data_IF_856307842578
#
_entry.id   IF_856307842578
#
_cell.length_a   1.000
_cell.length_b   1.000
_cell.length_c   1.000
_cell.angle_alpha   90.00
_cell.angle_beta   90.00
_cell.angle_gamma   90.00
#
_symmetry.space_group_name_H-M   'P 1'
#
loop_
_entity.id
_entity.type
_entity.pdbx_description
1 polymer ?
#
# COMPACT_ATOMS: atom_id res chain seq x y z
N UNK A 1 0.04 18.16 -3.93
CA UNK A 1 -0.16 17.39 -3.25
C UNK A 1 0.55 15.60 -3.54
N UNK A 2 1.18 15.04 -3.05
CA UNK A 2 1.51 13.81 -2.73
C UNK A 2 0.47 12.45 -3.05
N UNK A 3 1.03 11.76 -4.34
CA UNK A 3 0.04 10.44 -4.30
C UNK A 3 1.00 9.29 -4.71
N UNK A 4 0.51 8.25 -4.57
CA UNK A 4 0.79 7.12 -4.49
C UNK A 4 1.74 6.66 -6.49
N UNK A 5 2.68 6.48 -6.73
CA UNK A 5 3.11 6.34 -7.93
C UNK A 5 3.59 4.79 -8.35
N UNK A 6 3.68 4.05 -7.57
CA UNK A 6 4.31 2.76 -7.57
C UNK A 6 3.91 1.65 -6.46
N UNK A 7 3.70 0.79 -6.91
CA UNK A 7 3.14 -0.61 -5.68
C UNK A 7 4.30 -1.49 -5.63
N UNK A 8 5.44 -2.23 -4.63
CA UNK A 8 6.00 -2.80 -4.89
C UNK A 8 5.86 -4.54 -4.10
N UNK A 9 5.63 -5.21 -4.29
CA UNK A 9 5.50 -6.37 -3.77
C UNK A 9 7.21 -6.74 -3.54
N UNK A 10 7.06 -6.88 -2.20
CA UNK A 10 7.96 -7.59 -1.35
C UNK A 10 7.80 -9.12 -0.98
N UNK A 11 8.43 -9.83 -1.42
CA UNK A 11 7.88 -11.30 -1.54
C UNK A 11 9.46 -11.95 -1.13
N UNK A 12 9.00 -13.16 0.37
CA UNK A 12 9.93 -14.05 0.34
C UNK A 12 10.15 -15.06 -0.64
N UNK A 13 9.17 -15.32 -1.97
CA UNK A 13 9.25 -16.25 -3.36
C UNK A 13 8.65 -15.22 -4.73
N UNK A 14 9.55 -14.32 -5.13
CA UNK A 14 8.94 -13.54 -6.07
C UNK A 14 8.76 -14.47 -7.43
N UNK A 15 8.87 -15.28 -7.36
CA UNK A 15 8.58 -16.38 -8.77
C UNK A 15 7.12 -16.94 -8.15
N UNK A 16 6.72 -17.46 -7.74
CA UNK A 16 5.25 -17.56 -6.81
C UNK A 16 4.41 -16.51 -7.00
N UNK A 17 4.45 -15.42 -6.26
CA UNK A 17 4.04 -14.50 -6.48
C UNK A 17 4.12 -14.01 -7.67
N UNK A 18 4.61 -13.87 -8.69
CA UNK A 18 4.34 -13.48 -9.81
C UNK A 18 3.25 -14.53 -10.87
N UNK A 19 3.67 -15.37 -10.51
CA UNK A 19 2.71 -16.63 -11.36
C UNK A 19 1.49 -15.86 -10.31
N UNK A 20 1.07 -16.48 -8.76
CA UNK A 20 0.12 -15.92 -8.36
C UNK A 20 -0.96 -14.88 -9.47
N UNK A 21 0.03 -13.54 -9.35
CA UNK A 21 -0.43 -12.32 -9.60
C UNK A 21 -0.86 -11.95 -11.19
N UNK A 22 -0.16 -12.98 -11.79
CA UNK A 22 -0.21 -12.89 -13.17
C UNK A 22 -1.72 -13.81 -13.67
N UNK A 23 -1.56 -14.43 -12.99
CA UNK A 23 -3.25 -15.51 -13.14
C UNK A 23 -4.42 -14.86 -12.52
N UNK A 24 -4.12 -13.92 -11.27
CA UNK A 24 -5.57 -13.14 -10.62
C UNK A 24 -5.84 -11.60 -11.32
N UNK A 25 -5.00 -11.06 -11.75
CA UNK A 25 -4.78 -10.35 -12.59
C UNK A 25 -4.03 -9.93 -13.23
N UNK A 26 -4.07 -10.31 -14.35
CA UNK A 26 -3.34 -10.52 -15.62
C UNK A 26 -1.71 -9.54 -15.68
N UNK A 27 -1.28 -9.69 -14.23
CA UNK A 27 -0.03 -9.09 -14.13
C UNK A 27 1.08 -9.38 -14.99
N UNK A 28 1.70 -8.46 -15.93
CA UNK A 28 2.61 -9.14 -16.68
C UNK A 28 3.72 -8.13 -16.24
N UNK A 29 4.92 -8.77 -16.20
CA UNK A 29 6.02 -8.56 -15.22
C UNK A 29 6.77 -6.78 -16.58
N UNK A 30 7.15 -5.89 -15.20
CA UNK A 30 7.15 -4.25 -15.94
C UNK A 30 6.31 -3.85 -16.27
N UNK A 31 4.85 -3.73 -15.49
CA UNK A 31 3.73 -3.31 -16.19
C UNK A 31 3.71 -1.96 -15.43
N UNK A 32 3.84 -1.10 -15.90
CA UNK A 32 3.76 0.76 -15.31
C UNK A 32 3.09 0.76 -14.16
N UNK A 33 4.20 1.35 -12.74
CA UNK A 33 3.26 1.15 -11.61
C UNK A 33 3.15 -0.27 -10.43
N UNK A 34 3.38 -1.01 -10.83
CA UNK A 34 3.24 -2.56 -10.00
C UNK A 34 4.52 -2.94 -10.26
N UNK A 35 5.51 -4.00 -9.25
CA UNK A 35 6.39 -4.33 -9.25
C UNK A 35 6.29 -5.81 -8.56
N UNK A 36 6.96 -6.71 -8.60
CA UNK A 36 7.32 -8.11 -7.68
C UNK A 36 8.99 -7.70 -7.51
N UNK A 37 9.41 -7.91 -6.18
CA UNK A 37 11.06 -8.12 -5.83
C UNK A 37 11.15 -8.83 -4.73
N UNK A 38 12.48 -9.54 -4.48
CA UNK A 38 12.71 -10.08 -3.03
C UNK A 38 12.40 -8.95 -1.94
N UNK A 39 12.21 -9.97 -0.48
CA UNK A 39 12.62 -9.60 0.68
C UNK A 39 13.32 -8.98 1.11
N UNK A 40 14.19 -7.78 1.09
CA UNK A 40 15.53 -7.95 1.57
C UNK A 40 15.95 -8.63 2.41
N UNK A 41 16.94 -9.25 2.41
CA UNK A 41 17.48 -10.11 3.65
C UNK A 41 17.12 -9.97 4.90
N UNK A 42 17.65 -8.47 5.21
CA UNK A 42 17.73 -8.05 6.90
C UNK A 42 16.34 -7.73 7.50
N UNK A 43 14.85 -7.68 5.89
CA UNK A 43 14.00 -7.56 6.85
C UNK A 43 13.50 -9.50 6.88
N UNK A 44 14.20 -10.13 6.01
CA UNK A 44 13.45 -11.47 6.02
C UNK A 44 13.68 -11.98 7.37
N UNK A 45 15.09 -11.78 7.91
CA UNK A 45 15.92 -11.89 9.24
C UNK A 45 15.29 -11.98 10.60
N UNK A 46 14.71 -10.83 10.36
CA UNK A 46 13.78 -10.09 11.21
C UNK A 46 12.14 -10.76 11.06
N UNK A 47 12.04 -11.67 10.59
CA UNK A 47 10.98 -11.85 10.23
C UNK A 47 9.26 -11.58 9.63
N UNK A 48 10.15 -10.32 8.96
CA UNK A 48 9.45 -9.79 7.71
C UNK A 48 8.23 -10.43 7.23
N UNK A 49 7.00 -10.56 6.86
CA UNK A 49 6.36 -11.28 5.96
C UNK A 49 6.23 -10.87 4.49
N UNK A 50 6.16 -11.32 3.49
CA UNK A 50 6.13 -10.88 2.20
C UNK A 50 4.64 -9.37 2.17
N UNK A 51 4.81 -8.74 1.89
CA UNK A 51 3.87 -7.41 1.76
C UNK A 51 4.09 -6.37 0.61
N UNK A 52 2.84 -5.94 0.59
CA UNK A 52 2.78 -4.70 -0.41
C UNK A 52 3.44 -3.45 0.27
N UNK A 53 4.24 -2.73 -0.57
CA UNK A 53 4.46 -1.20 0.05
C UNK A 53 4.39 -0.49 -1.57
N UNK A 54 3.18 0.07 -0.71
CA UNK A 54 3.05 1.72 -1.88
C UNK A 54 4.03 3.08 -1.74
N UNK A 55 4.90 3.06 -2.86
CA UNK A 55 5.53 4.45 -3.14
C UNK A 55 4.51 5.51 -3.13
N UNK A 56 5.17 6.72 -2.64
CA UNK A 56 4.60 8.07 -3.17
C UNK A 56 5.33 9.10 -3.65
N UNK A 57 4.99 9.24 -4.88
CA UNK A 57 6.06 10.07 -5.44
C UNK A 57 6.39 11.68 -4.90
N UNK A 58 7.70 12.01 -4.61
CA UNK A 58 8.28 13.00 -4.06
C UNK A 58 8.96 13.48 -5.31
N UNK A 59 9.57 14.93 -5.53
CA UNK A 59 10.13 15.72 -6.33
C UNK A 59 11.92 15.95 -6.02
N UNK A 60 12.05 15.67 -4.37
CA UNK A 60 12.97 15.30 -3.66
C UNK A 60 13.32 14.32 -2.69
N UNK A 61 13.76 13.37 -2.88
CA UNK A 61 13.62 12.53 -2.07
C UNK A 61 14.50 12.70 -0.45
N UNK A 62 15.83 12.75 -0.76
CA UNK A 62 16.50 13.16 0.46
C UNK A 62 15.44 14.58 1.59
N UNK A 63 15.19 15.80 0.90
CA UNK A 63 14.86 16.78 1.72
C UNK A 63 13.55 16.09 2.05
N UNK A 64 12.35 15.21 1.36
CA UNK A 64 11.49 14.95 2.31
C UNK A 64 11.46 13.87 2.95
N UNK A 65 12.70 12.94 2.91
CA UNK A 65 12.75 12.11 3.92
C UNK A 65 13.27 12.97 5.73
N UNK A 66 14.25 13.91 5.06
CA UNK A 66 14.40 14.65 6.25
C UNK A 66 13.48 15.11 7.05
N UNK A 67 12.35 16.00 6.05
CA UNK A 67 11.28 16.65 6.70
C UNK A 67 10.22 15.49 6.98
N UNK A 68 10.14 13.88 6.90
CA UNK A 68 9.25 13.17 7.50
C UNK A 68 10.02 12.39 8.89
N UNK A 69 11.08 12.78 9.22
CA UNK A 69 11.84 12.04 10.21
C UNK A 69 11.53 12.82 11.39
N UNK A 70 11.48 14.23 11.23
CA UNK A 70 11.25 15.74 12.12
C UNK A 70 9.89 15.16 12.51
N UNK A 71 8.85 14.67 11.68
CA UNK A 71 7.34 14.35 11.93
C UNK A 71 7.05 12.50 12.66
N UNK A 72 8.50 12.63 12.66
CA UNK A 72 8.16 10.96 13.44
C UNK A 72 8.20 9.03 12.85
N UNK A 73 8.68 9.69 12.06
CA UNK A 73 8.92 8.54 10.64
C UNK A 73 10.31 8.14 10.92
N UNK A 74 10.76 6.66 10.83
CA UNK A 74 11.91 6.38 10.63
C UNK A 74 12.40 5.27 9.51
N UNK A 75 13.41 5.88 9.27
CA UNK A 75 13.37 4.66 8.37
C UNK A 75 13.53 3.19 8.07
N UNK A 76 13.42 2.38 7.34
CA UNK A 76 13.55 0.97 7.55
C UNK A 76 14.70 0.00 7.17
N UNK A 77 15.74 0.83 6.16
CA UNK A 77 16.80 0.32 5.69
C UNK A 77 17.24 1.26 4.88
N UNK A 78 18.56 0.64 4.25
CA UNK A 78 18.83 1.64 2.71
C UNK A 78 18.19 1.95 1.94
N UNK A 79 18.32 2.94 0.96
CA UNK A 79 17.60 3.22 -0.20
C UNK A 79 17.93 2.07 -1.01
N UNK A 80 16.93 2.40 -2.07
CA UNK A 80 17.10 1.05 -3.22
C UNK A 80 16.76 2.06 -4.38
N UNK A 81 16.66 1.12 -5.83
CA UNK A 81 16.17 1.57 -6.67
C UNK A 81 15.19 0.73 -7.39
N UNK A 82 14.12 1.95 -8.21
CA UNK A 82 12.94 0.95 -8.41
C UNK A 82 13.16 2.16 -9.91
N UNK A 83 13.33 1.39 -10.99
CA UNK A 83 12.79 1.57 -12.67
C UNK A 83 14.47 2.45 -12.63
N UNK A 84 15.01 2.44 -12.26
CA UNK A 84 15.92 3.44 -12.02
C UNK A 84 16.09 4.79 -11.20
N UNK A 85 14.69 5.28 -10.65
CA UNK A 85 14.68 6.09 -9.69
C UNK A 85 14.99 5.85 -8.34
N UNK A 86 15.66 6.76 -7.56
CA UNK A 86 16.11 6.63 -6.29
C UNK A 86 14.76 6.48 -5.37
N UNK A 87 14.59 5.49 -4.11
CA UNK A 87 13.64 5.03 -3.15
C UNK A 87 13.78 4.84 -1.66
N UNK A 88 13.02 4.43 -0.85
CA UNK A 88 13.23 4.61 0.46
C UNK A 88 11.77 4.07 1.16
N UNK A 89 11.96 2.96 2.16
CA UNK A 89 10.87 2.57 2.95
C UNK A 89 11.11 3.49 4.38
N UNK A 90 9.87 3.99 4.72
CA UNK A 90 9.74 4.72 6.41
C UNK A 90 8.82 3.94 6.83
N UNK A 91 8.73 3.91 8.28
CA UNK A 91 7.98 3.52 8.95
C UNK A 91 7.10 5.01 9.44
N UNK A 92 5.83 4.91 9.65
CA UNK A 92 4.95 6.24 10.26
C UNK A 92 5.33 5.80 11.73
N UNK A 93 4.56 6.77 12.62
CA UNK A 93 4.67 7.09 13.91
C UNK A 93 4.03 5.89 14.71
N UNK A 94 3.24 5.54 13.68
CA UNK A 94 1.79 4.37 14.27
C UNK A 94 2.28 2.82 13.70
N UNK A 95 3.43 2.96 13.29
CA UNK A 95 4.10 1.55 12.64
C UNK A 95 3.98 0.90 11.59
N UNK A 96 3.43 1.88 10.56
CA UNK A 96 3.29 1.22 9.24
C UNK A 96 4.28 1.65 8.30
N UNK A 97 4.61 0.73 7.26
CA UNK A 97 5.09 0.92 6.32
C UNK A 97 5.10 1.56 5.10
N UNK A 98 5.13 2.42 4.44
CA UNK A 98 5.51 3.61 3.37
C UNK A 98 6.55 3.82 2.81
N UNK A 99 6.69 4.08 1.11
CA UNK A 99 7.83 3.77 0.82
C UNK A 99 7.66 5.74 -0.21
N UNK A 100 8.82 6.20 -0.22
CA UNK A 100 8.99 7.22 -0.94
C UNK A 100 9.66 6.57 -2.22
N UNK A 101 9.41 7.06 -3.85
CA UNK A 101 10.38 7.39 -4.89
C UNK A 101 10.58 8.50 -5.32
N UNK A 102 11.85 8.89 -5.94
CA UNK A 102 11.25 10.09 -6.63
C UNK A 102 11.26 10.42 -7.90
N UNK A 103 10.67 11.16 -8.42
CA UNK A 103 9.89 11.47 -9.45
C UNK A 103 10.62 12.69 -10.22
N UNK A 104 10.86 13.18 -11.21
CA UNK A 104 11.40 14.17 -11.71
C UNK A 104 10.38 14.38 -13.69
N UNK A 105 10.42 16.04 -13.46
CA UNK A 105 10.02 15.99 -15.00
C UNK A 105 8.06 15.88 -14.76
N UNK A 106 7.90 15.85 -16.36
CA UNK A 106 6.64 15.27 -16.83
C UNK A 106 6.06 14.14 -16.11
N UNK A 107 7.08 13.49 -15.13
CA UNK A 107 6.43 12.39 -14.07
C UNK A 107 5.88 12.69 -13.24
N UNK A 108 5.48 14.18 -12.82
CA UNK A 108 4.58 14.75 -12.15
C UNK A 108 2.86 14.45 -12.49
N UNK A 109 2.86 14.09 -14.14
CA UNK A 109 1.41 14.10 -14.30
C UNK A 109 1.13 12.79 -13.64
N UNK A 110 -0.44 12.18 -13.74
CA UNK A 110 -0.90 10.80 -12.98
C UNK A 110 -0.47 10.02 -14.11
N UNK A 111 0.29 9.19 -13.35
CA UNK A 111 0.84 7.81 -13.77
C UNK A 111 -0.04 6.93 -14.32
N UNK A 112 -0.67 6.71 -15.87
CA UNK A 112 -1.80 5.63 -16.07
C UNK A 112 -1.76 4.66 -14.95
N UNK A 113 -3.11 4.75 -14.28
CA UNK A 113 -3.58 4.51 -13.10
C UNK A 113 -2.99 2.51 -12.81
N UNK A 114 -1.97 2.34 -11.99
CA UNK A 114 -2.24 0.91 -11.47
C UNK A 114 -3.16 0.28 -11.09
N UNK A 115 -3.33 -0.53 -11.31
CA UNK A 115 -4.96 -1.24 -11.09
C UNK A 115 -5.25 -1.54 -9.49
N UNK A 116 -5.04 -0.66 -8.93
CA UNK A 116 -5.04 -0.48 -7.54
C UNK A 116 -6.36 0.76 -7.23
N UNK A 117 -7.75 0.25 -6.72
CA UNK A 117 -8.63 0.87 -6.68
C UNK A 117 -8.67 1.77 -4.94
N UNK A 118 -8.72 0.99 -4.51
CA UNK A 118 -8.28 1.46 -2.80
C UNK A 118 -7.35 1.37 -1.89
N UNK A 119 -6.92 1.56 -0.84
CA UNK A 119 -6.33 1.84 -0.40
C UNK A 119 -6.42 2.05 1.64
N UNK A 120 -6.32 1.07 2.24
CA UNK A 120 -6.62 1.16 3.22
C UNK A 120 -5.47 1.23 4.60
N UNK A 121 -4.92 2.07 5.35
CA UNK A 121 -4.57 1.93 6.57
C UNK A 121 -4.93 1.30 7.76
N UNK A 122 -4.88 0.69 8.15
CA UNK A 122 -4.84 -0.05 9.42
C UNK A 122 -4.25 0.39 10.57
N UNK A 123 -4.28 0.76 11.66
CA UNK A 123 -3.44 1.77 12.21
C UNK A 123 -3.83 1.33 13.83
N UNK A 124 -3.38 1.64 14.98
CA UNK A 124 -3.42 1.93 16.36
C UNK A 124 -4.35 2.93 16.66
N UNK A 125 -4.13 3.92 15.86
CA UNK A 125 -5.08 5.72 16.17
C UNK A 125 -5.31 5.95 14.34
N UNK A 126 -6.10 5.66 14.58
CA UNK A 126 -7.10 6.30 12.98
C UNK A 126 -6.92 8.20 13.05
N UNK A 127 -7.28 8.42 13.88
CA UNK A 127 -7.73 10.01 13.68
C UNK A 127 -6.09 11.07 13.75
N UNK A 128 -5.36 9.93 14.29
CA UNK A 128 -3.97 10.77 14.53
C UNK A 128 -3.41 10.48 13.26
N UNK A 129 -3.38 9.21 12.26
CA UNK A 129 -2.59 9.13 11.28
C UNK A 129 -3.29 9.49 10.44
N UNK A 130 -4.78 9.68 10.25
CA UNK A 130 -5.68 10.93 9.16
C UNK A 130 -5.07 11.97 9.16
N UNK A 131 -4.63 12.74 10.39
CA UNK A 131 -4.26 13.74 10.69
C UNK A 131 -2.74 14.13 10.23
N UNK A 132 -2.03 13.41 10.65
CA UNK A 132 -0.52 13.15 9.84
C UNK A 132 -0.31 13.03 8.70
N UNK A 133 -1.14 12.24 7.34
CA UNK A 133 -1.13 11.45 6.59
C UNK A 133 -1.63 13.21 5.63
N UNK A 134 -2.54 13.60 6.05
CA UNK A 134 -3.32 15.03 5.64
C UNK A 134 -2.19 16.00 5.60
N UNK A 135 -1.65 16.13 6.71
CA UNK A 135 -0.58 17.22 7.46
C UNK A 135 0.60 16.91 6.10
N UNK A 136 1.17 15.67 6.24
CA UNK A 136 2.36 15.51 5.14
C UNK A 136 2.21 15.54 3.82
N UNK A 137 1.38 14.95 3.00
CA UNK A 137 1.10 14.84 1.66
C UNK A 137 -0.03 15.26 1.31
N UNK A 138 -0.36 16.48 2.01
CA UNK A 138 -1.55 17.71 1.58
C UNK A 138 -3.01 16.35 1.31
N UNK A 139 -3.11 15.29 1.87
CA UNK A 139 -4.60 14.97 1.48
C UNK A 139 -6.06 15.26 1.89
N UNK A 140 -7.07 15.51 1.45
CA UNK A 140 -8.30 15.30 2.13
C UNK A 140 -8.80 14.39 2.77
N UNK A 141 -9.31 14.50 4.13
CA UNK A 141 -9.54 13.63 4.89
C UNK A 141 -11.18 14.14 4.78
N UNK A 142 -12.20 13.47 4.59
CA UNK A 142 -13.36 13.27 4.07
C UNK A 142 -14.19 12.59 5.69
N UNK A 143 -15.56 13.11 5.81
CA UNK A 143 -16.34 13.14 6.77
C UNK A 143 -16.22 11.34 7.19
N UNK A 144 -16.18 11.21 8.99
CA UNK A 144 -15.79 10.01 9.35
C UNK A 144 -17.21 9.59 9.15
N UNK A 145 -17.25 7.68 8.87
CA UNK A 145 -18.55 7.02 8.48
C UNK A 145 -18.52 5.69 9.15
N UNK A 146 -19.42 5.38 8.91
CA UNK A 146 -19.78 4.17 10.42
C UNK A 146 -19.84 3.04 9.37
N UNK A 147 -18.88 2.23 10.03
CA UNK A 147 -18.78 0.86 8.66
C UNK A 147 -19.90 -0.46 9.99
N UNK A 148 -20.43 0.08 10.92
CA UNK A 148 -21.21 -1.22 11.69
C UNK A 148 -20.24 -1.51 12.60
N UNK A 149 -20.49 -3.34 12.26
CA UNK A 149 -19.12 -4.20 13.13
C UNK A 149 -17.83 -4.20 12.99
N UNK A 150 -17.73 -3.04 11.81
CA UNK A 150 -16.02 -2.53 11.21
C UNK A 150 -15.39 -1.39 11.88
N UNK A 151 -16.79 -0.49 12.67
CA UNK A 151 -16.07 0.56 13.13
C UNK A 151 -16.32 1.93 12.79
N UNK A 152 -15.60 2.99 13.00
CA UNK A 152 -15.41 4.09 12.32
C UNK A 152 -14.18 4.28 11.65
N UNK A 153 -14.51 4.60 10.22
CA UNK A 153 -13.94 4.61 9.67
C UNK A 153 -13.64 6.24 8.70
N UNK A 154 -12.24 6.82 8.50
CA UNK A 154 -12.53 8.39 7.80
C UNK A 154 -11.84 8.21 6.51
N UNK A 155 -12.46 8.14 5.44
CA UNK A 155 -12.08 7.86 3.94
C UNK A 155 -10.96 9.48 3.61
N UNK A 156 -10.19 9.62 2.94
CA UNK A 156 -9.38 10.15 2.03
C UNK A 156 -9.17 10.40 0.60
N UNK A 157 -9.14 11.61 -0.33
CA UNK A 157 -9.15 11.54 -1.35
C UNK A 157 -8.01 11.96 -2.13
N UNK A 158 -7.24 12.11 -2.87
CA UNK A 158 -6.26 12.49 -3.94
C UNK A 158 -6.80 12.99 -4.89
N UNK A 159 -6.19 14.28 -4.72
CA UNK A 159 -7.14 14.98 -6.14
C UNK A 159 -8.64 15.46 -6.00
N UNK A 160 -8.88 15.22 -5.16
CA UNK A 160 -11.07 15.34 -5.33
C UNK A 160 -11.70 13.82 -5.23
N UNK A 161 -10.62 13.03 -6.21
CA UNK A 161 -10.94 11.12 -6.08
C UNK A 161 -11.10 11.13 -4.70
N UNK A 162 -11.85 10.09 -4.11
CA UNK A 162 -12.14 9.48 -2.97
C UNK A 162 -11.12 8.26 -3.57
N UNK A 163 -9.80 8.04 -2.68
CA UNK A 163 -8.73 6.68 -3.05
C UNK A 163 -8.35 5.77 -1.70
N UNK A 164 -8.86 6.12 -0.82
CA UNK A 164 -8.78 5.00 0.43
C UNK A 164 -9.12 5.66 1.91
N UNK A 165 -8.66 5.05 2.71
CA UNK A 165 -8.93 5.02 4.31
C UNK A 165 -8.41 5.04 5.33
N UNK A 166 -8.60 5.15 6.92
CA UNK A 166 -7.90 5.01 7.53
C UNK A 166 -9.02 4.52 8.47
N UNK A 167 -8.92 3.18 9.18
CA UNK A 167 -9.18 2.57 9.94
C UNK A 167 -8.20 1.73 11.43
N UNK A 168 -9.02 1.77 12.21
CA UNK A 168 -8.55 1.30 13.63
C UNK A 168 -8.38 -0.53 13.09
N UNK A 169 -7.22 -0.94 14.01
CA UNK A 169 -7.07 -2.60 13.73
C UNK A 169 -7.39 -2.86 14.58
N UNK A 170 -8.89 -3.31 14.83
CA UNK A 170 -9.40 -3.95 15.32
C UNK A 170 -9.31 -5.44 15.91
N UNK A 171 -7.67 -5.97 15.77
CA UNK A 171 -7.51 -7.22 15.80
C UNK A 171 -6.21 -7.46 16.73
N UNK A 172 -6.36 -8.23 18.02
CA UNK A 172 -4.89 -7.75 19.22
C UNK A 172 -3.42 -8.33 18.02
N UNK A 173 -2.49 -7.78 18.17
CA UNK A 173 -1.01 -8.45 17.65
C UNK A 173 -1.38 -7.95 16.25
N UNK A 174 -2.37 -7.52 15.11
CA UNK A 174 -2.31 -6.94 13.41
C UNK A 174 -1.39 -5.63 14.12
N UNK A 175 -0.14 -5.50 13.17
CA UNK A 175 0.54 -5.07 13.15
C UNK A 175 -0.08 -3.83 11.94
N UNK A 176 -0.03 -2.13 12.27
CA UNK A 176 -0.16 -1.36 11.40
C UNK A 176 0.34 -1.14 9.88
N UNK A 177 -0.54 -1.91 9.02
CA UNK A 177 -0.07 -1.86 7.83
C UNK A 177 -1.46 -1.44 6.61
N UNK A 178 -0.26 -1.31 5.18
CA UNK A 178 -1.45 -0.61 4.08
C UNK A 178 -2.07 -2.11 3.70
N UNK A 179 -2.93 -2.37 3.40
CA UNK A 179 -3.77 -2.92 2.49
C UNK A 179 -4.29 -2.35 1.23
N UNK A 180 -4.26 -2.96 0.39
CA UNK A 180 -4.06 -2.26 -1.33
C UNK A 180 -5.15 -3.50 -1.87
N UNK A 181 -6.31 -2.86 -2.46
CA UNK A 181 -7.22 -3.44 -3.33
C UNK A 181 -6.89 -3.16 -4.70
N UNK A 182 -6.77 -4.21 -5.66
CA UNK A 182 -6.48 -4.30 -7.21
C UNK A 182 -8.09 -4.46 -7.83
N UNK A 183 -8.41 -3.85 -8.72
CA UNK A 183 -9.23 -4.06 -9.74
C UNK A 183 -9.05 -5.51 -10.28
N UNK A 184 -9.37 -6.44 -10.81
CA UNK A 184 -9.39 -7.71 -11.16
C UNK A 184 -9.45 -7.56 -12.75
N UNK A 185 -8.74 -7.91 -13.67
CA UNK A 185 -8.84 -7.89 -14.92
C UNK A 185 -9.58 -9.08 -15.60
N UNK A 186 -11.32 -8.73 -15.39
CA UNK A 186 -12.43 -9.91 -15.90
C UNK A 186 -12.43 -9.45 -17.61
N UNK A 187 -11.69 -10.61 -17.93
CA UNK A 187 -12.34 -10.58 -19.43
C UNK A 187 -12.42 -9.28 -20.45
N UNK A 188 -11.56 -7.72 -20.34
CA UNK A 188 -12.54 -7.13 -20.83
C UNK A 188 -13.12 -5.86 -20.58
N UNK A 189 -13.91 -6.40 -19.52
CA UNK A 189 -14.92 -5.70 -19.19
C UNK A 189 -14.18 -4.68 -17.84
N UNK A 190 -14.38 -3.62 -18.04
CA UNK A 190 -14.49 -2.62 -16.80
C UNK A 190 -15.68 -3.19 -15.92
N UNK A 191 -15.44 -3.37 -15.10
CA UNK A 191 -16.47 -3.62 -14.29
C UNK A 191 -17.99 -2.40 -13.48
N UNK A 192 -18.85 -1.97 -13.73
CA UNK A 192 -19.65 -0.73 -13.71
C UNK A 192 -18.99 -0.32 -12.59
N UNK A 193 -19.08 0.95 -12.43
CA UNK A 193 -19.06 1.70 -11.19
C UNK A 193 -19.59 1.51 -10.20
N UNK A 194 -19.36 0.73 -9.17
CA UNK A 194 -19.66 -0.05 -8.15
C UNK A 194 -19.43 -1.60 -7.76
N UNK A 195 -18.89 -1.78 -8.48
CA UNK A 195 -18.68 -3.56 -8.15
C UNK A 195 -17.31 -3.26 -8.14
N UNK A 196 -16.92 -3.05 -6.15
CA UNK A 196 -15.76 -3.24 -5.98
C UNK A 196 -15.54 -4.48 -5.63
N UNK A 197 -14.92 -6.04 -6.47
CA UNK A 197 -14.52 -7.02 -6.03
C UNK A 197 -13.26 -7.07 -5.27
N UNK A 198 -12.98 -6.46 -4.03
CA UNK A 198 -11.95 -6.29 -3.15
C UNK A 198 -11.93 -7.78 -3.23
N UNK A 199 -10.83 -7.91 -3.96
CA UNK A 199 -10.05 -9.24 -3.67
C UNK A 199 -8.60 -8.18 -2.80
N UNK A 200 -9.06 -8.60 -1.69
CA UNK A 200 -8.02 -8.46 0.10
C UNK A 200 -7.00 -9.41 -0.69
N UNK A 201 -5.99 -8.89 -1.28
CA UNK A 201 -4.95 -9.40 -1.55
C UNK A 201 -4.33 -9.59 0.02
N UNK A 202 -4.95 -10.10 0.91
CA UNK A 202 -3.70 -9.94 2.49
C UNK A 202 -2.65 -10.79 2.07
N UNK A 203 -1.35 -10.53 2.67
CA UNK A 203 -0.58 -11.36 2.33
C UNK A 203 -0.57 -12.76 3.53
N UNK A 204 -1.61 -13.23 3.07
CA UNK A 204 -2.02 -14.55 3.89
C UNK A 204 -1.00 -15.91 3.55
N UNK A 205 -0.07 -15.36 2.29
CA UNK A 205 1.03 -16.21 2.26
C UNK A 205 2.06 -16.66 3.44
N UNK A 206 2.18 -15.87 4.37
CA UNK A 206 2.89 -15.91 5.50
C UNK A 206 2.61 -16.70 6.54
N UNK A 207 2.08 -17.25 7.18
CA UNK A 207 2.00 -17.74 8.65
C UNK A 207 1.31 -19.48 7.79
N UNK A 208 2.39 -20.18 8.20
CA UNK A 208 2.31 -21.69 8.56
C UNK A 208 1.34 -22.42 9.56
N UNK A 209 0.29 -21.53 9.91
CA UNK A 209 -0.85 -21.66 10.77
C UNK A 209 -2.10 -22.29 10.18
N UNK A 210 -2.80 -23.30 9.81
CA UNK A 210 -3.74 -23.41 9.66
C UNK A 210 -4.74 -23.70 8.99
N UNK A 211 -4.93 -24.59 8.32
CA UNK A 211 -5.84 -25.20 7.26
C UNK A 211 -6.88 -24.15 7.02
N UNK A 212 -7.78 -23.64 6.41
CA UNK A 212 -9.38 -23.08 6.04
C UNK A 212 -9.83 -24.65 5.94
N UNK A 213 -10.95 -24.70 7.00
CA UNK A 213 -11.94 -25.73 7.17
C UNK A 213 -12.50 -25.48 6.21
N UNK A 214 -12.96 -26.53 5.48
CA UNK A 214 -13.95 -26.48 4.67
C UNK A 214 -15.36 -26.44 5.35
N UNK A 215 -16.14 -25.77 5.39
CA UNK A 215 -17.44 -25.90 5.60
C UNK A 215 -18.14 -25.85 4.42
N UNK A 216 -18.45 -28.16 4.95
CA UNK A 216 -19.63 -28.32 4.11
C UNK A 216 -21.09 -28.41 4.73
N UNK A 217 -21.62 -28.17 3.87
CA UNK A 217 -23.39 -28.63 3.56
C UNK A 217 -23.61 -27.04 4.02
#
# INVERSE_FOLDING_TARGET
>A
MTSFRRYELRSTDPAAAQAFYAEVLGFEPGQAGLGISALPEQARARGAPSHWLGLLGVPALEAEVARLLLRGFLRLGPPFVVDGAPATSLRDPYGAAIGLIEISGDALSPAPAPAVAWRDLHTKDRPGAAALYASCFGWTVLPTIDLGRYGPYDPFSLGGEPAGGFMDSGLPGLHPHWLYAFEPVIGGMNPPAGAIAALYATCALAHPLGRCGSAGR
#
